data_IF_217702314712
#
_entry.id   IF_217702314712
#
_cell.length_a   1.000
_cell.length_b   1.000
_cell.length_c   1.000
_cell.angle_alpha   90.00
_cell.angle_beta   90.00
_cell.angle_gamma   90.00
#
_symmetry.space_group_name_H-M   'P 1'
#
loop_
_entity.id
_entity.type
_entity.pdbx_description
1 polymer ?
#
# COMPACT_ATOMS: atom_id res chain seq x y z
N UNK A 1 4.59 18.02 16.32
CA UNK A 1 5.24 16.45 15.36
C UNK A 1 6.00 17.39 14.30
N UNK A 2 7.01 16.55 13.79
CA UNK A 2 7.01 17.75 12.69
C UNK A 2 7.86 16.33 11.86
N UNK A 3 7.54 16.78 10.75
CA UNK A 3 7.80 15.51 9.65
C UNK A 3 8.76 16.07 8.66
N UNK A 4 10.05 15.59 7.79
CA UNK A 4 10.66 16.56 6.73
C UNK A 4 11.10 15.16 5.77
N UNK A 5 10.87 16.16 4.37
CA UNK A 5 11.04 16.11 3.21
C UNK A 5 12.37 16.72 2.72
N UNK A 6 12.95 15.76 1.74
CA UNK A 6 14.31 16.27 0.87
C UNK A 6 13.44 16.56 -0.57
N UNK A 7 14.01 17.31 -1.10
CA UNK A 7 14.06 18.01 -2.72
C UNK A 7 14.78 17.85 -3.35
N UNK A 8 14.86 17.55 -4.83
CA UNK A 8 15.94 18.20 -5.33
C UNK A 8 15.72 19.36 -5.79
N UNK A 9 16.97 20.65 -6.20
CA UNK A 9 16.22 22.39 -6.48
C UNK A 9 15.88 22.19 -7.35
N UNK A 10 14.89 21.79 -8.06
CA UNK A 10 14.34 22.11 -9.52
C UNK A 10 13.16 23.25 -8.85
N UNK A 11 12.66 23.99 -10.21
CA UNK A 11 12.00 24.78 -9.66
C UNK A 11 10.65 24.75 -9.69
N UNK A 12 10.01 23.23 -9.80
CA UNK A 12 9.01 22.86 -9.80
C UNK A 12 9.14 22.46 -8.37
N UNK A 13 9.84 21.86 -7.79
CA UNK A 13 9.75 21.54 -5.75
C UNK A 13 9.96 22.95 -5.19
N UNK A 14 10.57 24.03 -6.30
CA UNK A 14 10.69 25.27 -5.60
C UNK A 14 9.30 25.79 -5.28
N UNK A 15 8.74 25.80 -6.66
CA UNK A 15 7.45 26.03 -6.84
C UNK A 15 6.03 25.95 -5.64
N UNK A 16 6.43 24.51 -5.89
CA UNK A 16 5.74 23.75 -4.56
C UNK A 16 5.38 24.70 -3.04
N UNK A 17 7.08 24.75 -2.89
CA UNK A 17 6.93 25.46 -1.38
C UNK A 17 6.63 26.23 -0.82
N UNK A 18 7.15 27.49 -2.38
CA UNK A 18 6.64 28.17 -1.87
C UNK A 18 5.03 28.99 -1.83
N UNK A 19 4.43 28.02 -2.81
CA UNK A 19 3.01 28.00 -2.91
C UNK A 19 2.34 27.24 -1.88
N UNK A 20 3.25 27.04 -0.67
CA UNK A 20 2.96 25.74 0.56
C UNK A 20 1.83 24.25 -0.38
N UNK A 21 2.28 23.94 -1.15
CA UNK A 21 2.07 22.58 -2.22
C UNK A 21 2.98 21.74 -1.63
N UNK A 22 2.13 20.59 -1.70
CA UNK A 22 2.95 19.33 -1.58
C UNK A 22 2.74 18.01 -2.21
N UNK A 23 3.52 17.92 -3.07
CA UNK A 23 3.76 17.00 -4.40
C UNK A 23 3.51 15.44 -3.71
N UNK A 24 1.97 14.96 -4.23
CA UNK A 24 2.43 13.12 -3.54
C UNK A 24 2.51 12.52 -5.00
N UNK A 25 3.06 11.65 -4.98
CA UNK A 25 2.97 10.30 -6.13
C UNK A 25 2.04 9.34 -6.26
N UNK A 26 1.17 8.70 -7.09
CA UNK A 26 0.94 7.96 -7.55
C UNK A 26 1.78 6.86 -6.99
N UNK A 27 0.93 5.65 -6.19
CA UNK A 27 1.63 4.11 -5.50
C UNK A 27 2.51 3.59 -6.69
N UNK A 28 1.51 3.60 -8.09
CA UNK A 28 2.42 2.94 -9.41
C UNK A 28 3.47 3.50 -9.95
N UNK A 29 3.23 4.97 -9.91
CA UNK A 29 4.61 6.03 -9.97
C UNK A 29 5.91 5.68 -8.79
N UNK A 30 5.70 5.06 -7.91
CA UNK A 30 6.51 5.45 -6.57
C UNK A 30 7.76 4.60 -6.76
N UNK A 31 8.80 5.28 -7.27
CA UNK A 31 10.14 4.70 -7.80
C UNK A 31 10.98 4.59 -6.58
N UNK A 32 10.64 4.71 -5.28
CA UNK A 32 11.49 3.66 -3.90
C UNK A 32 11.27 2.35 -3.97
N UNK A 33 12.16 1.76 -4.40
CA UNK A 33 12.60 -0.11 -4.11
C UNK A 33 12.15 -0.25 -2.79
N UNK A 34 12.44 0.12 -1.29
CA UNK A 34 12.73 0.40 -0.29
C UNK A 34 11.56 0.76 0.64
N UNK A 35 10.36 1.13 -0.36
CA UNK A 35 9.61 2.28 0.20
C UNK A 35 8.03 1.87 -0.49
N UNK A 36 7.46 0.89 0.71
CA UNK A 36 5.82 1.15 0.34
C UNK A 36 5.13 0.16 -1.13
N UNK A 37 5.99 -0.84 -1.13
CA UNK A 37 5.15 -1.39 -3.04
C UNK A 37 3.64 -1.73 -2.21
N UNK A 38 2.63 -0.55 -2.42
CA UNK A 38 1.27 -1.53 -2.27
C UNK A 38 0.91 -2.38 -3.34
N UNK A 39 0.52 -3.26 -2.89
CA UNK A 39 0.55 -4.44 -4.13
C UNK A 39 -1.10 -5.34 -3.66
N UNK A 40 -2.14 -5.90 -4.15
CA UNK A 40 -2.92 -6.91 -4.05
C UNK A 40 -2.27 -8.41 -4.31
N UNK A 41 -2.19 -9.10 -3.12
CA UNK A 41 -2.02 -10.51 -3.34
C UNK A 41 -3.03 -10.89 -3.45
N UNK A 42 -2.95 -11.40 -4.95
CA UNK A 42 -3.63 -12.21 -5.42
C UNK A 42 -3.87 -13.44 -5.30
N UNK A 43 -2.84 -14.50 -4.60
CA UNK A 43 -2.60 -15.96 -4.01
C UNK A 43 -3.27 -16.03 -3.08
N UNK A 44 -3.08 -14.92 -2.17
CA UNK A 44 -3.46 -14.90 -0.73
C UNK A 44 -5.16 -14.75 -0.89
N UNK A 45 -5.85 -13.87 -1.63
CA UNK A 45 -7.28 -13.78 -1.84
C UNK A 45 -7.36 -14.99 -2.47
N UNK A 46 -6.77 -15.60 -3.44
CA UNK A 46 -7.78 -16.47 -4.14
C UNK A 46 -7.58 -18.08 -3.28
N UNK A 47 -6.47 -17.80 -2.14
CA UNK A 47 -6.63 -19.23 -1.46
C UNK A 47 -8.04 -18.56 0.33
N UNK A 48 -8.05 -17.62 0.68
CA UNK A 48 -8.96 -17.13 1.35
C UNK A 48 -10.45 -17.48 0.86
N UNK A 49 -10.34 -16.96 -0.54
CA UNK A 49 -12.43 -17.43 -1.07
C UNK A 49 -12.01 -18.75 -1.26
N UNK A 50 -11.25 -19.37 -1.57
CA UNK A 50 -11.39 -21.06 -1.22
C UNK A 50 -11.59 -21.55 -0.54
N UNK A 51 -10.71 -21.05 0.92
CA UNK A 51 -11.29 -21.94 1.80
C UNK A 51 -12.99 -21.27 2.54
N UNK A 52 -13.17 -20.27 1.93
CA UNK A 52 -14.43 -19.78 2.53
C UNK A 52 -15.44 -20.59 1.96
N UNK A 53 -15.63 -21.13 0.62
CA UNK A 53 -16.17 -21.69 -0.04
C UNK A 53 -16.44 -23.26 0.45
N UNK A 54 -16.02 -23.75 1.54
CA UNK A 54 -15.77 -25.05 2.08
C UNK A 54 -17.06 -24.80 3.20
N UNK A 55 -17.16 -23.65 3.67
CA UNK A 55 -18.76 -23.63 4.34
C UNK A 55 -19.37 -23.87 3.88
N UNK A 56 -19.82 -23.67 2.51
CA UNK A 56 -21.40 -23.88 2.07
C UNK A 56 -21.58 -24.80 1.14
N UNK A 57 -20.18 -25.11 0.55
CA UNK A 57 -20.24 -26.10 -0.80
C UNK A 57 -19.70 -27.30 -0.66
N UNK A 58 -19.94 -28.53 -1.16
CA UNK A 58 -19.29 -30.07 -1.09
C UNK A 58 -18.34 -30.22 -1.74
N UNK A 59 -17.87 -29.05 -2.78
CA UNK A 59 -16.73 -28.98 -4.13
C UNK A 59 -15.81 -30.02 -3.88
N UNK A 60 -15.02 -29.73 -2.71
CA UNK A 60 -13.87 -30.41 -2.76
C UNK A 60 -13.93 -31.56 -1.37
N UNK A 61 -13.38 -32.95 -1.46
CA UNK A 61 -12.54 -33.59 -0.84
C UNK A 61 -12.34 -33.01 0.60
N UNK A 62 -12.02 -33.59 1.54
CA UNK A 62 -10.79 -33.30 3.09
C UNK A 62 -9.88 -33.14 2.60
N UNK A 63 -9.35 -34.36 1.83
CA UNK A 63 -7.64 -34.44 0.90
C UNK A 63 -7.66 -32.81 0.27
N UNK A 64 -8.11 -32.69 -0.49
CA UNK A 64 -8.07 -31.63 -1.07
C UNK A 64 -7.76 -30.01 0.08
N UNK A 65 -9.05 -29.80 0.59
CA UNK A 65 -9.23 -28.78 1.76
C UNK A 65 -7.91 -29.10 2.35
N UNK A 66 -7.39 -30.22 3.02
CA UNK A 66 -6.21 -30.26 3.79
C UNK A 66 -4.73 -30.03 2.87
N UNK A 67 -4.59 -30.08 1.57
CA UNK A 67 -3.86 -29.69 0.91
C UNK A 67 -4.00 -28.29 0.58
N UNK A 68 -4.70 -27.48 0.68
CA UNK A 68 -5.77 -26.03 0.57
C UNK A 68 -4.80 -25.43 1.64
N UNK A 69 -5.14 -25.76 2.89
CA UNK A 69 -5.09 -25.20 3.74
C UNK A 69 -3.30 -25.12 4.25
N UNK A 70 -3.24 -26.11 3.58
CA UNK A 70 -1.37 -26.26 3.90
C UNK A 70 -0.69 -25.38 3.09
N UNK A 71 -1.02 -24.76 2.20
CA UNK A 71 -0.54 -23.89 0.91
C UNK A 71 0.39 -22.46 1.88
N UNK A 72 1.27 -21.88 1.56
CA UNK A 72 1.86 -21.24 1.65
C UNK A 72 2.25 -20.06 0.72
N UNK A 73 1.43 -18.68 0.85
CA UNK A 73 1.31 -17.47 0.22
C UNK A 73 2.73 -16.56 0.95
N UNK A 74 4.17 -16.97 0.87
CA UNK A 74 4.91 -16.27 1.25
C UNK A 74 5.87 -16.21 0.43
N UNK A 75 6.79 -14.95 0.11
CA UNK A 75 7.86 -14.94 -0.43
C UNK A 75 9.63 -15.66 -0.56
N UNK A 76 9.30 -16.76 0.84
CA UNK A 76 10.45 -17.16 1.16
C UNK A 76 10.17 -18.53 1.01
N UNK A 77 8.99 -19.33 0.32
CA UNK A 77 8.90 -20.66 0.02
C UNK A 77 8.78 -21.07 -1.41
N UNK A 78 9.17 -22.66 -1.33
CA UNK A 78 9.14 -23.42 -2.45
C UNK A 78 7.51 -23.12 -3.25
N UNK A 79 8.10 -22.81 -4.71
CA UNK A 79 6.74 -22.29 -5.42
C UNK A 79 5.58 -23.73 -5.04
N UNK A 80 6.21 -24.93 -4.78
CA UNK A 80 5.19 -26.38 -5.47
C UNK A 80 4.71 -26.29 -4.30
N UNK A 81 4.72 -25.21 -2.73
CA UNK A 81 4.14 -25.44 -1.74
C UNK A 81 3.50 -24.27 -1.84
N UNK A 82 3.11 -23.26 -3.16
CA UNK A 82 2.10 -22.08 -3.02
C UNK A 82 0.41 -22.39 -3.48
N UNK A 83 -0.05 -21.67 -2.91
CA UNK A 83 -1.58 -21.82 -3.12
C UNK A 83 -1.97 -22.07 -4.90
N UNK A 84 -1.26 -21.18 -5.89
CA UNK A 84 -1.75 -21.17 -7.19
C UNK A 84 -1.76 -22.44 -7.85
N UNK A 85 0.01 -22.94 -7.22
CA UNK A 85 0.23 -24.68 -8.19
C UNK A 85 -0.27 -25.50 -7.55
N UNK A 86 -0.79 -25.95 -6.35
CA UNK A 86 -1.75 -26.99 -5.81
C UNK A 86 -3.16 -27.07 -5.81
N UNK A 87 -3.70 -26.02 -5.98
CA UNK A 87 -5.26 -25.55 -6.49
C UNK A 87 -5.60 -25.85 -8.00
N UNK A 88 -4.21 -25.62 -8.87
CA UNK A 88 -3.84 -26.01 -10.20
C UNK A 88 -3.95 -27.78 -10.09
N UNK A 89 -3.26 -28.04 -9.57
CA UNK A 89 -2.97 -29.88 -9.65
C UNK A 89 -4.18 -30.55 -9.17
N UNK A 90 -5.06 -29.77 -8.14
CA UNK A 90 -6.41 -29.90 -7.86
C UNK A 90 -7.83 -30.33 -9.12
N UNK A 91 -7.10 -28.97 -9.63
CA UNK A 91 -8.40 -28.54 -10.96
C UNK A 91 -7.99 -29.50 -11.94
N UNK A 92 -6.64 -29.67 -12.47
CA UNK A 92 -5.82 -30.59 -13.77
C UNK A 92 -6.01 -32.18 -13.10
N UNK A 93 -6.31 -32.62 -12.14
CA UNK A 93 -6.81 -34.22 -12.01
C UNK A 93 -7.75 -33.97 -11.45
N UNK A 94 -8.89 -33.36 -11.27
CA UNK A 94 -10.37 -33.27 -11.30
C UNK A 94 -10.91 -33.62 -12.84
N UNK A 95 -12.32 -34.57 -12.49
CA UNK A 95 -13.35 -34.94 -13.33
C UNK A 95 -15.05 -34.45 -12.87
N UNK A 96 -14.37 -33.44 -11.73
CA UNK A 96 -16.01 -32.84 -11.19
C UNK A 96 -16.23 -31.38 -11.67
N UNK A 97 -17.23 -31.22 -12.45
CA UNK A 97 -17.91 -30.19 -13.34
C UNK A 97 -17.99 -28.97 -12.45
N UNK A 98 -17.95 -28.98 -10.98
CA UNK A 98 -18.36 -27.76 -9.80
C UNK A 98 -17.09 -27.75 -9.30
N UNK A 99 -15.56 -28.47 -9.96
CA UNK A 99 -14.29 -27.75 -9.10
C UNK A 99 -13.83 -26.82 -10.66
N UNK A 100 -14.32 -27.11 -11.94
CA UNK A 100 -13.82 -26.43 -12.84
C UNK A 100 -14.83 -25.49 -13.06
N UNK A 101 -16.37 -25.07 -12.46
CA UNK A 101 -17.08 -23.79 -12.27
C UNK A 101 -16.76 -23.29 -11.21
N UNK A 102 -16.27 -23.63 -10.36
CA UNK A 102 -15.48 -22.83 -9.18
C UNK A 102 -14.31 -22.19 -9.55
N UNK A 103 -13.32 -23.06 -10.35
CA UNK A 103 -12.16 -22.56 -10.98
C UNK A 103 -12.48 -20.96 -11.82
N UNK A 104 -13.60 -21.07 -12.70
CA UNK A 104 -13.82 -20.03 -13.62
C UNK A 104 -14.10 -18.84 -12.59
N UNK A 105 -15.09 -19.23 -11.62
CA UNK A 105 -16.05 -18.11 -10.70
C UNK A 105 -14.57 -17.59 -10.15
N UNK A 106 -14.07 -18.54 -9.57
CA UNK A 106 -12.57 -17.83 -8.69
C UNK A 106 -12.44 -16.61 -9.66
N UNK A 107 -11.70 -17.10 -10.99
CA UNK A 107 -10.63 -16.01 -11.74
C UNK A 107 -11.47 -15.46 -12.34
N UNK A 108 -12.36 -14.98 -12.33
CA UNK A 108 -13.39 -13.58 -12.82
C UNK A 108 -13.62 -13.13 -11.16
N UNK A 109 -13.42 -13.37 -9.89
CA UNK A 109 -13.89 -12.78 -8.85
C UNK A 109 -12.27 -12.35 -8.79
N UNK A 110 -11.06 -12.68 -8.81
CA UNK A 110 -10.03 -12.29 -8.71
C UNK A 110 -9.42 -11.30 -9.53
N UNK A 111 -10.14 -11.06 -11.14
CA UNK A 111 -9.76 -10.33 -12.35
C UNK A 111 -10.38 -9.22 -11.77
N UNK A 112 -12.03 -9.07 -11.33
CA UNK A 112 -12.26 -7.60 -10.75
C UNK A 112 -12.03 -7.44 -10.12
N UNK A 113 -11.55 -8.19 -8.80
CA UNK A 113 -11.05 -7.37 -7.26
C UNK A 113 -9.39 -6.86 -8.19
N UNK A 114 -8.99 -7.70 -8.73
CA UNK A 114 -7.62 -7.16 -8.89
C UNK A 114 -8.01 -5.88 -9.66
N UNK A 115 -8.78 -5.47 -10.66
CA UNK A 115 -8.84 -4.38 -11.87
C UNK A 115 -9.66 -3.25 -10.67
N UNK A 116 -10.58 -3.73 -9.74
CA UNK A 116 -10.94 -2.48 -8.85
C UNK A 116 -9.87 -2.01 -7.73
N UNK A 117 -8.88 -2.87 -7.26
CA UNK A 117 -7.44 -2.31 -6.20
C UNK A 117 -6.76 -1.46 -7.47
N UNK A 118 -6.58 -2.03 -8.36
CA UNK A 118 -5.41 -1.09 -9.13
C UNK A 118 -6.31 0.55 -9.77
N UNK A 119 -7.36 0.58 -9.76
CA UNK A 119 -8.23 1.30 -10.18
C UNK A 119 -7.93 2.51 -8.64
N UNK A 120 -7.87 1.82 -7.38
CA UNK A 120 -7.94 2.82 -6.10
C UNK A 120 -6.51 2.92 -6.06
N UNK A 121 -5.80 1.75 -6.54
CA UNK A 121 -3.69 2.57 -6.53
C UNK A 121 -3.34 3.85 -7.11
N UNK A 122 -4.10 3.40 -8.74
CA UNK A 122 -4.20 4.59 -9.44
C UNK A 122 -4.79 5.99 -9.51
N UNK A 123 -6.41 5.90 -9.03
CA UNK A 123 -6.48 6.86 -9.12
C UNK A 123 -7.29 7.74 -7.76
N UNK A 124 -6.92 6.94 -6.47
CA UNK A 124 -7.46 7.31 -5.14
C UNK A 124 -6.35 7.28 -4.63
N UNK A 125 -5.97 6.75 -4.41
CA UNK A 125 -4.47 6.97 -3.38
C UNK A 125 -3.17 7.84 -3.75
N UNK A 126 -2.82 8.60 -2.90
CA UNK A 126 -1.60 9.51 -2.96
C UNK A 126 -0.67 9.40 -2.11
N UNK A 127 0.66 9.39 -2.67
CA UNK A 127 1.59 8.81 -1.28
C UNK A 127 2.71 9.63 -1.26
N UNK A 128 3.36 10.22 -0.22
CA UNK A 128 4.73 11.31 -0.14
C UNK A 128 4.94 10.49 1.02
N UNK A 129 6.05 10.38 1.26
CA UNK A 129 7.22 9.62 1.77
C UNK A 129 7.92 11.09 2.62
N UNK A 130 8.37 10.98 3.91
CA UNK A 130 8.67 12.22 5.33
C UNK A 130 9.87 10.70 6.23
N UNK A 131 10.60 11.65 6.10
CA UNK A 131 11.68 11.46 7.41
C UNK A 131 10.91 11.87 8.66
N UNK A 132 10.80 10.82 9.84
CA UNK A 132 10.68 11.58 11.12
C UNK A 132 12.04 11.33 11.70
N UNK A 133 12.21 12.88 12.44
CA UNK A 133 13.84 13.05 12.67
C UNK A 133 13.57 12.21 14.32
N UNK A 134 14.38 11.61 14.76
CA UNK A 134 14.87 11.01 16.01
C UNK A 134 16.25 11.58 16.00
N UNK A 135 16.29 11.83 17.46
CA UNK A 135 18.13 11.81 17.96
C UNK A 135 19.36 10.74 17.72
N UNK A 136 18.74 10.12 16.93
CA UNK A 136 19.51 8.90 16.48
C UNK A 136 19.74 7.94 14.94
N UNK A 137 18.86 8.95 13.86
CA UNK A 137 18.79 8.78 12.45
C UNK A 137 19.51 9.60 11.80
N UNK A 138 20.86 10.11 12.17
CA UNK A 138 21.67 10.82 11.16
C UNK A 138 22.10 9.63 9.74
N UNK A 139 22.23 8.24 10.03
CA UNK A 139 22.84 7.40 8.71
C UNK A 139 21.74 7.60 7.69
N UNK A 140 20.16 7.60 8.08
CA UNK A 140 19.28 7.30 7.36
C UNK A 140 18.77 8.92 6.47
N UNK A 141 19.12 9.72 6.81
CA UNK A 141 18.95 10.67 6.80
C UNK A 141 19.89 11.24 5.27
N UNK A 142 21.58 10.37 6.38
CA UNK A 142 22.38 11.08 5.04
C UNK A 142 21.63 10.57 3.54
N UNK A 143 21.17 9.33 4.09
CA UNK A 143 20.87 8.24 2.66
C UNK A 143 19.78 8.61 1.83
N UNK A 144 18.69 9.28 2.93
CA UNK A 144 17.51 10.21 2.22
C UNK A 144 17.78 11.56 1.10
N UNK A 145 18.72 12.10 1.93
CA UNK A 145 19.34 13.24 1.52
C UNK A 145 19.69 13.00 0.24
N UNK A 146 20.93 12.26 -0.04
CA UNK A 146 22.12 11.78 -1.04
C UNK A 146 20.76 10.86 -2.33
N UNK A 147 19.64 10.64 -2.05
CA UNK A 147 18.60 9.87 -3.06
C UNK A 147 17.94 11.32 -3.80
N UNK A 148 17.14 12.11 -2.26
CA UNK A 148 15.80 12.56 -2.99
C UNK A 148 16.62 14.00 -2.97
N UNK A 149 17.43 14.65 -2.75
CA UNK A 149 18.31 15.61 -2.50
C UNK A 149 19.47 16.15 -3.49
N UNK A 150 19.22 15.02 -5.10
CA UNK A 150 20.46 15.41 -5.59
C UNK A 150 22.18 14.98 -5.33
N UNK A 151 21.66 13.90 -4.80
CA UNK A 151 23.39 14.25 -3.77
C UNK A 151 23.66 15.18 -2.96
N UNK A 152 22.76 15.55 -1.74
CA UNK A 152 23.03 16.30 -0.62
C UNK A 152 22.98 17.99 -1.36
N UNK A 153 22.52 18.14 -2.46
CA UNK A 153 22.94 19.54 -3.84
C UNK A 153 21.24 20.11 -3.36
N UNK A 154 20.30 19.35 -2.90
CA UNK A 154 18.85 19.84 -2.67
C UNK A 154 19.03 20.51 -1.32
N UNK A 155 17.38 20.60 -1.05
CA UNK A 155 16.97 21.47 0.52
C UNK A 155 15.96 20.48 0.83
N UNK A 156 15.96 20.77 2.17
CA UNK A 156 15.58 20.03 3.02
C UNK A 156 14.28 21.06 3.44
N UNK A 157 12.68 20.82 3.63
CA UNK A 157 11.69 21.46 3.89
C UNK A 157 11.16 20.25 5.31
N UNK A 158 10.87 21.28 6.57
CA UNK A 158 10.33 20.88 7.77
C UNK A 158 8.95 20.89 7.48
N UNK A 159 7.83 20.23 8.11
CA UNK A 159 6.56 20.01 8.15
C UNK A 159 6.06 19.84 9.31
N UNK A 160 5.37 20.80 9.34
CA UNK A 160 4.63 20.89 11.16
C UNK A 160 3.54 19.92 10.85
N UNK A 161 3.17 19.00 11.35
CA UNK A 161 1.95 17.96 11.56
C UNK A 161 1.16 18.04 12.77
N UNK A 162 1.75 18.84 13.23
CA UNK A 162 0.68 19.03 15.19
C UNK A 162 -1.01 19.14 14.51
N UNK A 163 -0.81 20.25 14.14
CA UNK A 163 -2.68 21.17 13.93
C UNK A 163 -3.19 19.61 13.08
N UNK A 164 -2.42 18.19 12.29
CA UNK A 164 -3.44 17.56 12.08
C UNK A 164 -4.06 16.68 13.54
N UNK A 165 -3.35 16.76 14.39
CA UNK A 165 -4.12 16.41 15.88
C UNK A 165 -4.60 16.99 16.86
N UNK A 166 -4.66 18.33 16.55
CA UNK A 166 -5.50 19.09 17.35
C UNK A 166 -7.07 18.90 17.09
N UNK A 167 -7.42 18.14 16.42
CA UNK A 167 -9.48 18.21 16.30
C UNK A 167 -9.13 16.67 16.55
N UNK A 168 -10.38 15.98 17.28
CA UNK A 168 -10.43 14.98 17.55
C UNK A 168 -10.74 13.66 16.56
N UNK A 169 -9.16 13.10 15.61
CA UNK A 169 -9.29 12.54 15.13
C UNK A 169 -10.18 11.06 15.95
N UNK A 170 -10.76 10.59 15.20
CA UNK A 170 -11.31 9.69 16.15
C UNK A 170 -10.77 7.89 15.40
N UNK A 171 -10.20 7.31 16.21
CA UNK A 171 -9.44 6.03 15.67
C UNK A 171 -10.11 5.46 14.74
N UNK A 172 -11.56 5.51 14.06
CA UNK A 172 -11.95 5.31 13.09
C UNK A 172 -11.32 6.28 11.45
N UNK A 173 -10.74 7.43 11.82
CA UNK A 173 -10.35 8.59 10.94
C UNK A 173 -8.59 7.71 10.76
N UNK A 174 -8.20 7.34 11.38
CA UNK A 174 -6.80 6.57 11.47
C UNK A 174 -6.69 5.41 11.20
N UNK A 175 -6.05 4.72 10.27
CA UNK A 175 -6.23 3.67 10.21
C UNK A 175 -4.70 3.26 10.80
N UNK A 176 -5.06 2.66 12.08
CA UNK A 176 -3.47 2.38 12.74
C UNK A 176 -3.43 0.69 12.44
N UNK A 177 -2.35 1.05 11.66
CA UNK A 177 -1.71 0.18 11.23
C UNK A 177 -0.14 0.22 11.94
N UNK A 178 -0.09 -0.40 13.01
CA UNK A 178 0.84 -0.48 14.06
C UNK A 178 2.20 -1.02 13.09
N UNK A 179 2.80 -1.19 12.45
CA UNK A 179 3.97 -1.06 11.54
C UNK A 179 4.65 0.32 12.05
N UNK A 180 6.35 0.64 12.81
CA UNK A 180 6.46 1.54 13.31
C UNK A 180 6.91 2.43 12.01
N UNK A 181 6.47 2.78 10.69
CA UNK A 181 6.60 3.74 9.66
C UNK A 181 5.40 4.46 8.94
N UNK A 182 4.28 3.85 9.34
CA UNK A 182 3.08 4.21 8.58
C UNK A 182 1.82 4.77 9.18
N UNK A 183 1.59 5.99 8.37
CA UNK A 183 0.53 6.74 8.82
C UNK A 183 -0.44 7.20 7.90
N UNK A 184 -1.59 6.07 7.84
CA UNK A 184 -2.71 6.07 7.50
C UNK A 184 -3.72 7.24 7.14
N UNK A 185 -3.37 8.77 6.82
CA UNK A 185 -5.02 9.71 6.90
C UNK A 185 -5.95 9.51 5.96
N UNK A 186 -7.33 8.69 6.29
CA UNK A 186 -8.48 8.50 5.24
C UNK A 186 -8.78 10.15 5.05
N UNK A 187 -8.74 10.99 5.83
CA UNK A 187 -9.34 12.37 5.72
C UNK A 187 -8.53 13.41 6.34
N UNK A 188 -7.22 13.27 5.65
CA UNK A 188 -6.76 14.68 5.41
C UNK A 188 -7.93 15.62 4.46
N UNK A 189 -8.89 15.86 5.30
CA UNK A 189 -9.43 17.31 4.66
C UNK A 189 -8.08 18.32 4.51
N UNK A 190 -7.47 18.28 3.46
CA UNK A 190 -6.40 19.42 3.02
C UNK A 190 -7.85 20.80 3.53
N UNK A 191 -7.44 21.23 4.32
CA UNK A 191 -8.04 22.04 4.84
C UNK A 191 -8.80 23.42 3.60
N UNK A 192 -9.68 23.57 3.45
CA UNK A 192 -9.96 24.05 2.02
C UNK A 192 -9.17 25.05 1.56
N UNK A 193 -8.12 25.97 2.08
CA UNK A 193 -6.94 26.64 1.66
C UNK A 193 -6.15 26.42 1.37
N UNK A 194 -5.29 24.98 1.15
CA UNK A 194 -4.51 25.02 0.41
C UNK A 194 -4.59 24.15 -1.22
N UNK A 195 -6.07 24.15 -1.56
CA UNK A 195 -6.13 24.07 -2.75
C UNK A 195 -7.52 24.75 -3.19
N UNK A 196 -7.16 26.29 -3.45
CA UNK A 196 -8.05 26.83 -3.62
C UNK A 196 -7.66 26.75 -5.64
N UNK A 197 -8.99 26.18 -6.19
CA UNK A 197 -9.53 26.86 -7.93
C UNK A 197 -9.30 25.42 -8.52
N UNK A 198 -10.33 23.91 -8.23
CA UNK A 198 -10.80 23.67 -9.35
C UNK A 198 -12.29 23.13 -8.86
N UNK A 199 -13.66 23.28 -9.02
CA UNK A 199 -14.72 22.48 -9.01
C UNK A 199 -14.86 21.33 -9.40
N UNK A 200 -14.27 20.65 -8.30
CA UNK A 200 -14.89 19.28 -8.56
C UNK A 200 -14.21 18.65 -7.81
N UNK A 201 -13.67 18.96 -6.51
CA UNK A 201 -12.91 18.02 -5.28
C UNK A 201 -13.23 16.68 -5.16
N UNK A 202 -12.48 16.27 -5.78
CA UNK A 202 -11.65 14.70 -5.75
C UNK A 202 -10.94 14.74 -4.83
N UNK A 203 -10.98 14.52 -3.42
CA UNK A 203 -10.78 14.10 -2.38
C UNK A 203 -9.67 13.04 -2.47
N UNK A 204 -8.50 12.88 -2.74
CA UNK A 204 -7.82 11.87 -2.59
C UNK A 204 -7.60 11.00 -1.11
N UNK A 205 -7.29 10.23 -1.02
CA UNK A 205 -7.04 9.48 0.15
C UNK A 205 -5.51 9.36 0.59
N UNK A 206 -5.10 10.48 1.40
CA UNK A 206 -3.50 10.74 1.42
C UNK A 206 -2.70 9.58 2.47
N UNK A 207 -1.88 9.01 1.96
CA UNK A 207 -1.17 7.58 3.32
C UNK A 207 0.15 8.66 3.18
N UNK A 208 0.77 8.63 4.39
CA UNK A 208 1.73 9.58 4.66
C UNK A 208 2.70 8.63 5.17
N UNK A 209 3.75 7.87 4.53
CA UNK A 209 4.99 7.39 5.20
C UNK A 209 5.56 7.92 6.13
N UNK A 210 6.60 7.46 7.34
CA UNK A 210 7.24 7.68 7.87
C UNK A 210 8.28 7.26 8.28
N UNK A 211 9.32 7.32 7.97
CA UNK A 211 10.53 5.85 8.43
C UNK A 211 10.84 6.19 9.61
N UNK A 212 10.53 5.05 10.47
CA UNK A 212 10.99 5.58 11.93
C UNK A 212 12.42 3.81 11.64
N UNK A 213 13.24 3.83 12.74
CA UNK A 213 14.27 3.59 13.23
C UNK A 213 13.84 1.80 13.52
N UNK A 214 13.93 1.20 12.25
CA UNK A 214 13.92 -0.51 12.28
C UNK A 214 14.85 -0.77 11.45
N UNK A 215 16.11 -1.09 12.72
CA UNK A 215 16.67 -2.42 12.10
C UNK A 215 16.34 -3.59 11.33
N UNK A 216 17.04 -3.84 10.15
CA UNK A 216 16.84 -5.00 9.99
C UNK A 216 17.97 -6.43 10.35
#
# INVERSE_FOLDING_TARGET
MYLYKFYSPTIENISDVQNRLLWLASPDTFNDPYDCKLFFDISSFEQYYTIRSFKNNLIFSEEEKNIIYKTLNTKSHSYFESFPYKFRQIVENSNNEAILAFQKELWTNTSNINKYIKGLISDKYRIACFSAYMWNSKEYEQLMWAHYAQSHRGFCVEYDISPLFNDKIMDKDLFNIYSFSILIFNKLAVSDKILSNSSEAFTPTIILFAKGNGIL
#
